data_IF_343370040505
#
_entry.id   IF_343370040505
#
_cell.length_a   1.000
_cell.length_b   1.000
_cell.length_c   1.000
_cell.angle_alpha   90.00
_cell.angle_beta   90.00
_cell.angle_gamma   90.00
#
_symmetry.space_group_name_H-M   'P 1'
#
loop_
_entity.id
_entity.type
_entity.pdbx_description
1 polymer ?
#
# COMPACT_ATOMS: atom_id res chain seq x y z
N UNK A 1 -9.66 16.63 -49.07
CA UNK A 1 -9.97 15.62 -48.21
C UNK A 1 -10.78 16.89 -46.97
N UNK A 2 -12.24 16.52 -46.03
CA UNK A 2 -12.24 17.40 -45.43
C UNK A 2 -11.79 16.69 -44.21
N UNK A 3 -10.89 17.20 -43.25
CA UNK A 3 -10.37 17.32 -41.94
C UNK A 3 -11.72 16.92 -40.89
N UNK A 4 -12.04 15.97 -40.27
CA UNK A 4 -12.88 15.94 -39.26
C UNK A 4 -12.84 16.91 -38.50
N UNK A 5 -13.60 17.02 -38.07
CA UNK A 5 -14.14 18.44 -36.91
C UNK A 5 -14.01 17.56 -35.81
N UNK A 6 -12.83 17.68 -35.15
CA UNK A 6 -12.57 17.59 -33.88
C UNK A 6 -14.14 17.59 -32.63
N UNK A 7 -14.43 16.41 -32.32
CA UNK A 7 -15.15 16.72 -31.76
C UNK A 7 -15.10 17.41 -30.24
N UNK A 8 -15.51 17.96 -29.59
CA UNK A 8 -15.19 18.48 -28.35
C UNK A 8 -15.61 17.66 -27.74
N UNK A 9 -14.92 16.87 -26.69
CA UNK A 9 -15.49 15.67 -26.13
C UNK A 9 -16.08 16.27 -24.79
N UNK A 10 -17.42 15.24 -24.85
CA UNK A 10 -18.90 15.89 -24.04
C UNK A 10 -18.28 16.17 -22.63
N UNK A 11 -18.56 17.13 -22.51
CA UNK A 11 -18.58 17.74 -21.21
C UNK A 11 -18.81 16.33 -19.78
N UNK A 12 -17.78 16.16 -18.65
CA UNK A 12 -17.48 14.84 -17.93
C UNK A 12 -18.98 15.21 -16.97
N UNK A 13 -19.76 14.26 -16.69
CA UNK A 13 -20.87 14.23 -15.76
C UNK A 13 -20.26 14.22 -14.44
N UNK A 14 -19.64 15.29 -13.67
CA UNK A 14 -19.65 15.31 -12.32
C UNK A 14 -19.73 14.22 -10.96
N UNK A 15 -21.10 14.28 -11.16
CA UNK A 15 -21.63 12.95 -10.72
C UNK A 15 -22.13 11.88 -10.20
N UNK A 16 -22.21 11.47 -11.76
CA UNK A 16 -20.98 9.85 -12.00
C UNK A 16 -20.03 9.77 -11.21
N UNK A 17 -19.04 10.84 -12.23
CA UNK A 17 -17.57 10.72 -11.47
C UNK A 17 -17.38 10.89 -9.74
N UNK A 18 -17.90 11.25 -9.91
CA UNK A 18 -17.91 11.37 -7.83
C UNK A 18 -18.02 10.01 -7.43
N UNK A 19 -19.27 9.58 -7.71
CA UNK A 19 -19.69 8.12 -7.51
C UNK A 19 -18.70 7.08 -7.74
N UNK A 20 -18.00 7.26 -8.84
CA UNK A 20 -16.59 6.31 -9.72
C UNK A 20 -15.87 6.75 -8.25
N UNK A 21 -15.55 7.44 -8.52
CA UNK A 21 -14.23 8.41 -7.27
C UNK A 21 -14.37 7.54 -6.22
N UNK A 22 -15.74 7.92 -5.35
CA UNK A 22 -15.91 6.95 -4.39
C UNK A 22 -15.65 5.23 -3.93
N UNK A 23 -16.23 4.97 -5.51
CA UNK A 23 -16.18 3.57 -5.38
C UNK A 23 -14.74 3.35 -5.73
N UNK A 24 -13.81 3.94 -6.20
CA UNK A 24 -12.13 3.53 -6.53
C UNK A 24 -11.51 3.51 -4.68
N UNK A 25 -11.77 4.53 -4.50
CA UNK A 25 -11.44 4.61 -2.69
C UNK A 25 -12.23 3.36 -1.60
N UNK A 26 -13.22 3.12 -2.06
CA UNK A 26 -13.46 1.80 -1.15
C UNK A 26 -12.52 0.63 -2.15
N UNK A 27 -12.28 0.72 -3.04
CA UNK A 27 -12.03 -0.91 -3.60
C UNK A 27 -10.28 -1.00 -2.75
N UNK A 28 -9.53 1.14 -3.06
CA UNK A 28 -7.99 0.59 -2.15
C UNK A 28 -8.42 0.37 -0.80
N UNK A 29 -9.55 0.51 0.18
CA UNK A 29 -9.76 -0.01 1.24
C UNK A 29 -9.95 -1.27 1.48
N UNK A 30 -11.02 -1.77 0.66
CA UNK A 30 -11.03 -3.60 0.76
C UNK A 30 -10.10 -4.21 0.36
N UNK A 31 -9.83 -3.44 -0.99
CA UNK A 31 -8.50 -4.37 -0.75
C UNK A 31 -7.47 -4.33 0.06
N UNK A 32 -6.85 -2.91 0.63
CA UNK A 32 -6.13 -3.43 1.88
C UNK A 32 -6.65 -4.20 2.61
N UNK A 33 -7.26 -4.30 3.54
CA UNK A 33 -8.10 -4.96 4.81
C UNK A 33 -8.25 -6.66 4.07
N UNK A 34 -8.37 -6.78 2.49
CA UNK A 34 -8.26 -8.62 2.12
C UNK A 34 -6.75 -8.90 1.96
N UNK A 35 -5.56 -7.82 2.52
CA UNK A 35 -4.07 -8.17 2.62
C UNK A 35 -3.58 -9.04 3.48
N UNK A 36 -4.91 -9.10 4.86
CA UNK A 36 -4.55 -9.87 6.01
C UNK A 36 -5.18 -11.02 6.21
N UNK A 37 -5.54 -11.75 4.62
CA UNK A 37 -6.56 -13.12 4.74
C UNK A 37 -5.77 -13.74 3.38
N UNK A 38 -4.83 -14.95 3.92
CA UNK A 38 -4.39 -15.94 2.72
C UNK A 38 -4.56 -15.71 1.13
N UNK A 39 -6.29 -16.38 1.49
CA UNK A 39 -7.10 -16.55 0.23
C UNK A 39 -7.54 -15.11 -0.35
N UNK A 40 -7.37 -14.13 0.32
CA UNK A 40 -7.36 -13.11 -0.64
C UNK A 40 -6.52 -11.72 -1.02
N UNK A 41 -5.27 -12.28 -0.65
CA UNK A 41 -3.70 -11.14 -0.66
C UNK A 41 -3.85 -11.37 -2.57
N UNK A 42 -3.92 -12.55 -3.17
CA UNK A 42 -3.68 -12.01 -4.48
C UNK A 42 -5.25 -11.73 -5.39
N UNK A 43 -6.10 -11.66 -5.43
CA UNK A 43 -7.67 -10.72 -5.74
C UNK A 43 -7.68 -9.75 -5.20
N UNK A 44 -7.03 -9.33 -4.35
CA UNK A 44 -7.03 -7.76 -3.49
C UNK A 44 -5.92 -7.07 -4.01
N UNK A 45 -5.07 -7.92 -4.21
CA UNK A 45 -4.13 -7.30 -5.06
C UNK A 45 -4.20 -6.75 -6.59
N UNK A 46 -4.89 -7.45 -6.87
CA UNK A 46 -5.39 -7.21 -8.36
C UNK A 46 -6.24 -6.40 -7.94
N UNK A 47 -7.20 -6.35 -7.33
CA UNK A 47 -8.27 -5.13 -7.12
C UNK A 47 -7.85 -3.78 -6.90
N UNK A 48 -6.33 -3.60 -6.09
CA UNK A 48 -5.63 -2.42 -6.20
C UNK A 48 -5.23 -1.96 -6.93
N UNK A 49 -4.31 -2.55 -7.83
CA UNK A 49 -3.63 -2.09 -9.05
C UNK A 49 -4.66 -1.46 -9.99
N UNK A 50 -5.72 -2.66 -10.51
CA UNK A 50 -6.86 -2.12 -11.40
C UNK A 50 -7.30 -0.97 -10.84
N UNK A 51 -7.17 -0.39 -9.49
CA UNK A 51 -8.22 0.82 -8.96
C UNK A 51 -7.56 1.76 -9.34
N UNK A 52 -5.96 1.69 -9.36
CA UNK A 52 -4.81 2.84 -9.10
C UNK A 52 -4.28 2.57 -10.59
N UNK A 53 -4.70 1.56 -11.78
CA UNK A 53 -4.54 2.18 -13.24
C UNK A 53 -5.54 2.53 -13.90
N UNK A 54 -7.35 2.09 -13.26
CA UNK A 54 -7.68 3.18 -14.08
C UNK A 54 -7.69 4.69 -13.18
N UNK A 55 -7.12 5.23 -12.16
CA UNK A 55 -7.16 6.20 -11.53
C UNK A 55 -5.94 7.05 -12.67
N UNK A 56 -5.29 6.33 -13.08
CA UNK A 56 -4.37 6.92 -14.35
C UNK A 56 -4.77 7.22 -15.76
N UNK A 57 -5.04 6.07 -15.94
CA UNK A 57 -6.20 6.58 -17.07
C UNK A 57 -7.11 7.79 -17.10
N UNK A 58 -8.03 8.02 -15.73
CA UNK A 58 -8.92 8.96 -15.74
C UNK A 58 -8.87 10.14 -15.37
N UNK A 59 -7.51 9.83 -14.94
CA UNK A 59 -7.02 11.66 -14.59
C UNK A 59 -6.21 12.83 -15.60
N UNK A 60 -6.80 12.25 -16.88
CA UNK A 60 -5.94 13.18 -18.21
C UNK A 60 -7.55 13.58 -18.59
N UNK A 61 -8.41 13.02 -18.43
CA UNK A 61 -10.11 13.65 -18.99
C UNK A 61 -10.62 14.28 -17.42
N UNK A 62 -10.30 14.12 -16.33
CA UNK A 62 -10.89 15.08 -15.44
C UNK A 62 -9.81 16.36 -15.21
N UNK A 63 -8.84 16.30 -15.93
CA UNK A 63 -7.90 17.83 -16.05
C UNK A 63 -8.74 18.73 -15.54
N UNK A 64 -7.97 19.67 -14.94
CA UNK A 64 -8.97 21.38 -14.44
C UNK A 64 -10.53 21.24 -13.69
N UNK A 65 -10.50 20.20 -13.11
CA UNK A 65 -11.26 19.41 -12.23
C UNK A 65 -11.01 19.49 -10.73
N UNK A 66 -11.35 19.23 -9.73
CA UNK A 66 -11.45 19.41 -8.60
C UNK A 66 -10.81 17.98 -7.86
N UNK A 67 -12.07 16.69 -9.14
CA UNK A 67 -11.45 15.69 -9.51
C UNK A 67 -10.29 14.96 -9.30
N UNK A 68 -9.63 15.94 -10.25
CA UNK A 68 -8.52 15.12 -10.61
C UNK A 68 -7.22 15.29 -9.45
N UNK A 69 -7.76 16.20 -8.42
CA UNK A 69 -6.72 15.64 -7.17
C UNK A 69 -6.92 14.73 -5.95
N UNK A 70 -8.31 14.16 -6.26
CA UNK A 70 -8.34 13.10 -5.66
C UNK A 70 -7.71 11.86 -6.71
N UNK A 71 -7.33 11.90 -7.90
CA UNK A 71 -6.98 10.88 -8.67
C UNK A 71 -5.11 10.59 -8.29
N UNK A 72 -4.79 12.00 -8.46
CA UNK A 72 -3.60 12.56 -7.93
C UNK A 72 -3.17 11.86 -6.52
N UNK A 73 -4.14 11.83 -5.18
CA UNK A 73 -3.86 11.77 -4.22
C UNK A 73 -3.90 10.14 -4.09
N UNK A 74 -4.98 9.16 -4.40
CA UNK A 74 -5.20 7.69 -4.69
C UNK A 74 -3.35 7.13 -5.31
N UNK A 75 -3.03 7.93 -6.97
CA UNK A 75 -1.69 7.38 -7.15
C UNK A 75 -0.52 7.75 -6.25
N UNK A 76 -0.95 8.66 -5.55
CA UNK A 76 0.64 9.01 -4.79
C UNK A 76 0.54 7.91 -3.60
N UNK A 77 -0.61 7.75 -2.79
CA UNK A 77 -0.66 7.05 -2.15
C UNK A 77 -0.28 5.57 -2.12
N UNK A 78 -0.55 5.46 -3.51
CA UNK A 78 0.07 3.85 -3.86
C UNK A 78 1.55 3.85 -3.88
N UNK A 79 2.65 4.97 -4.64
CA UNK A 79 3.79 4.95 -4.66
C UNK A 79 4.32 5.03 -3.81
N UNK A 80 3.71 5.99 -2.29
CA UNK A 80 4.33 6.54 -1.18
C UNK A 80 4.35 4.83 -0.51
N UNK A 81 3.23 4.49 -0.54
CA UNK A 81 3.42 3.27 0.52
C UNK A 81 3.69 2.13 -0.57
N UNK A 82 3.81 1.82 -1.70
CA UNK A 82 4.63 0.04 -2.30
C UNK A 82 5.76 0.48 -2.52
N UNK A 83 6.26 1.73 -3.00
CA UNK A 83 7.89 2.03 -3.36
C UNK A 83 8.61 2.70 -2.22
N UNK A 84 7.80 3.34 -1.00
CA UNK A 84 8.71 4.05 -0.20
C UNK A 84 8.79 3.42 1.17
N UNK A 85 7.57 3.25 1.56
CA UNK A 85 6.73 2.74 2.86
C UNK A 85 7.58 1.05 3.06
N UNK A 86 6.95 0.48 1.83
CA UNK A 86 7.21 -1.06 2.40
C UNK A 86 9.05 -1.33 2.40
N UNK A 87 9.73 -1.04 1.56
CA UNK A 87 11.06 -1.31 1.01
C UNK A 87 11.86 -0.79 2.36
N UNK A 88 11.68 0.81 2.20
CA UNK A 88 12.31 1.23 3.76
C UNK A 88 12.32 0.46 4.95
N UNK A 89 10.71 0.22 5.48
CA UNK A 89 10.50 -0.26 6.48
C UNK A 89 11.20 -1.71 6.60
N UNK A 90 11.30 -2.50 5.90
CA UNK A 90 11.38 -3.88 5.37
C UNK A 90 13.64 -3.67 5.81
N UNK A 91 13.92 -2.98 5.08
CA UNK A 91 15.34 -2.66 5.28
C UNK A 91 15.62 -2.35 6.59
N UNK A 92 14.91 -1.38 7.44
CA UNK A 92 15.10 -0.99 8.79
C UNK A 92 14.92 -1.98 9.55
N UNK A 93 13.99 -3.12 9.32
CA UNK A 93 13.35 -3.89 10.35
C UNK A 93 14.50 -5.23 10.08
N UNK A 94 15.08 -5.43 9.01
CA UNK A 94 16.11 -6.67 8.19
C UNK A 94 17.33 -6.33 9.46
N UNK A 95 17.57 -4.89 9.37
CA UNK A 95 18.82 -4.05 10.06
C UNK A 95 18.51 -4.51 11.53
N UNK A 96 17.93 -4.29 11.51
CA UNK A 96 17.08 -3.99 13.24
C UNK A 96 17.50 -6.10 13.90
N UNK A 97 16.42 -6.63 13.13
CA UNK A 97 16.66 -8.45 13.24
C UNK A 97 18.03 -8.44 13.37
N UNK A 98 18.70 -7.98 12.73
CA UNK A 98 20.43 -8.38 12.30
C UNK A 98 20.65 -8.30 13.33
N UNK A 99 20.98 -6.97 14.33
CA UNK A 99 21.44 -6.09 15.24
C UNK A 99 21.12 -6.82 16.69
N UNK A 100 20.01 -7.46 16.73
CA UNK A 100 19.03 -7.87 18.04
C UNK A 100 18.96 -9.53 18.02
N UNK A 101 19.73 -10.23 16.94
CA UNK A 101 19.39 -11.84 16.73
C UNK A 101 19.79 -12.45 17.82
N UNK A 102 19.09 -13.38 18.75
CA UNK A 102 19.75 -14.09 19.86
C UNK A 102 20.43 -15.38 18.98
N UNK A 103 21.63 -15.55 18.87
CA UNK A 103 22.27 -16.60 18.36
C UNK A 103 22.84 -17.22 19.82
N UNK A 104 22.92 -17.38 20.92
CA UNK A 104 23.49 -17.91 21.78
C UNK A 104 22.99 -19.60 21.84
N UNK A 105 21.68 -19.93 21.43
CA UNK A 105 21.08 -20.95 21.46
C UNK A 105 21.75 -21.93 20.76
N UNK A 106 22.06 -21.36 19.02
CA UNK A 106 22.81 -22.15 18.33
C UNK A 106 24.41 -22.26 18.60
N UNK A 107 25.13 -21.01 19.05
CA UNK A 107 26.36 -21.56 19.55
C UNK A 107 26.77 -22.09 20.53
N UNK A 108 25.90 -22.21 21.58
CA UNK A 108 25.95 -23.30 22.58
C UNK A 108 26.00 -24.56 21.52
N UNK A 109 25.00 -25.18 20.70
CA UNK A 109 24.88 -26.36 20.33
C UNK A 109 26.14 -26.58 19.16
N UNK A 110 26.26 -25.81 18.34
CA UNK A 110 27.94 -25.74 17.85
C UNK A 110 28.61 -26.29 18.45
N UNK A 111 29.12 -25.55 19.67
CA UNK A 111 30.17 -26.22 21.31
C UNK A 111 29.98 -27.39 21.41
N UNK A 112 28.75 -27.90 21.59
CA UNK A 112 28.94 -29.16 21.61
C UNK A 112 28.97 -30.12 20.62
N UNK A 113 29.66 -29.74 19.54
CA UNK A 113 29.62 -30.24 18.08
C UNK A 113 28.81 -30.50 17.21
N UNK A 114 27.40 -30.20 17.80
CA UNK A 114 26.04 -30.05 16.37
C UNK A 114 26.83 -29.22 15.09
N UNK A 115 26.68 -30.40 14.40
CA UNK A 115 26.97 -30.10 12.87
C UNK A 115 25.95 -29.91 11.75
N UNK A 116 24.42 -30.35 12.06
CA UNK A 116 23.54 -30.32 11.38
C UNK A 116 23.15 -29.21 11.17
N UNK A 117 23.20 -28.71 10.10
CA UNK A 117 22.73 -27.23 9.40
C UNK A 117 21.41 -27.05 10.20
N UNK A 118 20.77 -28.03 9.66
CA UNK A 118 18.95 -27.91 9.56
C UNK A 118 19.06 -27.82 11.14
N UNK A 119 19.08 -28.35 11.88
CA UNK A 119 19.29 -28.12 13.71
C UNK A 119 19.40 -26.57 14.29
N UNK A 120 21.00 -26.04 13.62
CA UNK A 120 21.50 -25.12 13.93
C UNK A 120 20.58 -23.94 13.44
N UNK A 121 19.53 -24.11 12.27
CA UNK A 121 18.91 -22.56 12.06
C UNK A 121 17.61 -22.50 12.45
N UNK A 122 17.11 -24.03 12.52
CA UNK A 122 15.82 -24.54 13.56
C UNK A 122 16.26 -23.44 15.19
N UNK A 123 17.24 -23.61 15.58
CA UNK A 123 17.81 -23.14 16.62
C UNK A 123 17.47 -21.24 16.41
N UNK A 124 18.31 -20.89 15.68
CA UNK A 124 18.41 -19.45 15.36
C UNK A 124 17.01 -18.82 15.29
N UNK A 125 15.68 -19.66 14.52
CA UNK A 125 14.94 -19.26 14.25
C UNK A 125 14.07 -19.44 15.46
N UNK A 126 13.70 -20.15 16.10
CA UNK A 126 13.10 -20.79 17.17
C UNK A 126 13.39 -19.49 18.48
N UNK A 127 14.64 -19.51 18.51
CA UNK A 127 15.21 -17.95 19.55
C UNK A 127 14.61 -16.90 19.27
N UNK A 128 13.99 -16.62 17.99
CA UNK A 128 13.61 -15.02 17.52
C UNK A 128 12.44 -15.41 17.09
N UNK A 129 11.73 -16.60 17.56
CA UNK A 129 10.26 -15.93 16.57
C UNK A 129 9.50 -14.71 16.73
N UNK A 130 9.52 -14.58 18.37
CA UNK A 130 8.99 -13.34 19.26
C UNK A 130 9.34 -12.19 18.40
N UNK A 131 10.19 -12.00 18.45
CA UNK A 131 10.81 -10.74 17.77
C UNK A 131 10.51 -10.58 16.55
N UNK A 132 10.74 -11.67 15.09
CA UNK A 132 10.11 -11.79 13.94
C UNK A 132 8.99 -11.33 13.60
N UNK A 133 7.97 -12.18 14.80
CA UNK A 133 6.59 -11.65 14.79
C UNK A 133 6.04 -10.37 15.23
N UNK A 134 6.41 -9.97 16.09
CA UNK A 134 5.88 -8.44 16.55
C UNK A 134 6.81 -7.17 15.79
N UNK A 135 7.70 -7.47 15.27
CA UNK A 135 8.47 -6.96 14.07
C UNK A 135 7.84 -6.74 12.62
N UNK A 136 7.07 -7.90 12.01
CA UNK A 136 6.26 -8.12 11.18
C UNK A 136 4.71 -7.36 11.11
N UNK A 137 4.12 -7.66 12.46
CA UNK A 137 2.72 -7.05 12.83
C UNK A 137 2.93 -5.75 13.52
N UNK A 138 4.24 -5.08 13.80
CA UNK A 138 4.65 -3.33 13.58
C UNK A 138 4.20 -3.30 12.10
N UNK A 139 5.06 -3.39 11.48
CA UNK A 139 5.29 -3.15 9.97
C UNK A 139 4.09 -2.96 9.69
N UNK A 140 3.73 -4.41 9.32
CA UNK A 140 2.31 -4.37 7.97
C UNK A 140 0.96 -3.58 8.96
N UNK A 141 1.47 -3.07 10.63
CA UNK A 141 0.24 -2.69 10.94
C UNK A 141 -0.20 -1.22 10.79
N UNK A 142 1.36 -0.73 11.39
CA UNK A 142 1.61 0.92 10.77
C UNK A 142 1.04 1.51 9.51
N UNK A 143 1.75 0.26 8.39
CA UNK A 143 1.36 0.43 6.96
C UNK A 143 0.15 0.37 6.59
N UNK A 144 -1.00 -0.28 7.03
CA UNK A 144 -2.23 -0.50 7.18
C UNK A 144 -3.21 0.78 7.94
N UNK A 145 -2.30 0.98 8.77
CA UNK A 145 -3.23 2.06 9.28
C UNK A 145 -2.75 3.72 8.49
N UNK A 146 -1.96 3.79 8.11
CA UNK A 146 -0.97 4.54 7.17
C UNK A 146 -2.23 5.28 5.99
N UNK A 147 -2.09 3.90 5.28
CA UNK A 147 -2.80 3.80 3.82
C UNK A 147 -4.36 3.83 4.17
N UNK A 148 -4.78 3.71 5.38
CA UNK A 148 -6.51 3.66 5.61
C UNK A 148 -6.54 4.95 5.71
N UNK A 149 -5.95 5.67 6.56
CA UNK A 149 -6.09 7.35 6.78
C UNK A 149 -5.81 7.78 5.79
N UNK A 150 -4.93 7.71 5.03
CA UNK A 150 -4.76 8.34 3.52
C UNK A 150 -6.61 8.09 2.23
N UNK A 151 -6.83 6.94 2.56
CA UNK A 151 -7.83 7.06 1.74
C UNK A 151 -8.81 7.59 2.60
N UNK A 152 -9.56 7.37 4.00
CA UNK A 152 -10.51 8.55 4.75
C UNK A 152 -10.06 9.79 4.81
N UNK A 153 -9.02 10.20 4.51
CA UNK A 153 -9.26 11.49 3.81
C UNK A 153 -9.33 12.14 2.68
N UNK A 154 -8.92 11.13 1.88
CA UNK A 154 -9.42 11.17 0.49
C UNK A 154 -11.20 11.22 -0.07
N UNK A 155 -11.72 10.34 0.89
CA UNK A 155 -13.04 10.07 0.72
C UNK A 155 -13.92 10.97 1.49
N UNK A 156 -13.14 11.86 2.61
CA UNK A 156 -13.67 12.85 3.69
C UNK A 156 -14.22 14.04 2.07
N UNK A 157 -12.38 14.38 1.70
CA UNK A 157 -13.10 15.99 0.87
C UNK A 157 -13.67 15.30 0.22
N UNK A 158 -13.83 14.36 -0.98
CA UNK A 158 -15.35 13.79 -1.63
C UNK A 158 -16.39 13.81 -1.43
N UNK A 159 -16.57 13.61 0.22
CA UNK A 159 -18.12 14.25 0.60
C UNK A 159 -18.28 15.44 0.27
N UNK A 160 -17.46 16.32 0.73
CA UNK A 160 -17.86 17.65 0.82
C UNK A 160 -17.37 18.39 -0.69
N UNK A 161 -17.54 17.88 -1.61
CA UNK A 161 -17.08 17.94 -2.82
C UNK A 161 -15.80 19.39 -2.63
N UNK A 162 -14.92 19.05 -2.55
CA UNK A 162 -14.06 20.12 -2.00
C UNK A 162 -12.60 18.86 -2.98
N UNK A 163 -11.53 19.52 -3.58
CA UNK A 163 -10.36 19.27 -3.84
C UNK A 163 -9.70 18.75 -2.49
N UNK A 164 -8.25 18.14 -3.07
CA UNK A 164 -7.64 16.81 -2.04
C UNK A 164 -6.77 18.87 -2.02
N UNK A 165 -6.63 19.68 -0.69
CA UNK A 165 -5.75 20.58 -0.83
C UNK A 165 -3.94 20.55 -1.11
N UNK A 166 -3.84 19.59 -0.36
CA UNK A 166 -2.35 19.43 -0.82
C UNK A 166 -2.01 18.30 -0.95
N UNK A 167 -2.52 17.81 -2.36
CA UNK A 167 -1.56 16.35 -2.99
C UNK A 167 -0.12 15.95 -2.68
N UNK A 168 0.49 17.03 -2.57
CA UNK A 168 2.11 16.59 -2.47
C UNK A 168 2.00 16.10 -0.96
N UNK A 169 1.85 16.31 0.21
CA UNK A 169 1.53 15.31 1.53
C UNK A 169 1.73 14.26 1.61
N UNK A 170 2.53 14.06 2.63
CA UNK A 170 2.98 12.60 3.37
C UNK A 170 1.67 12.15 3.73
N UNK A 171 0.93 13.07 4.60
CA UNK A 171 -0.21 12.56 5.50
C UNK A 171 -1.19 13.64 4.88
#
# INVERSE_FOLDING_TARGET
MSTPAAQTPAPVDMTEMKKITQFVYIVLMAGMAGQFMLVTIAPASVAIICAVVYAYIKRKELKDTWLESHYRWMTRSFWIGGAVYLPVATIALSIFQGLFVDLQPMYAAMYEGEKDVMTLMKLAYESNERMIFFSTLTMLGVFALWWSVRCFIGLYHLRKNEAVPEVTRWL
#
